data_IF_548017320721
#
_entry.id   IF_548017320721
#
_cell.length_a   1.000
_cell.length_b   1.000
_cell.length_c   1.000
_cell.angle_alpha   90.00
_cell.angle_beta   90.00
_cell.angle_gamma   90.00
#
_symmetry.space_group_name_H-M   'P 1'
#
loop_
_entity.id
_entity.type
_entity.pdbx_description
1 polymer ?
#
# COMPACT_ATOMS: atom_id res chain seq x y z
N UNK A 1 41.28 2.67 47.47
CA UNK A 1 41.57 2.44 45.63
C UNK A 1 39.98 3.11 44.95
N UNK A 2 40.36 3.85 44.00
CA UNK A 2 39.47 4.72 43.31
C UNK A 2 38.23 3.74 42.88
N UNK A 3 36.82 4.31 43.26
CA UNK A 3 35.45 4.23 42.31
C UNK A 3 35.85 4.95 41.23
N UNK A 4 35.13 5.04 39.81
CA UNK A 4 35.51 5.24 38.66
C UNK A 4 33.86 5.85 38.64
N UNK A 5 34.14 7.63 38.56
CA UNK A 5 32.78 8.40 38.42
C UNK A 5 32.27 8.53 37.06
N UNK A 6 30.92 8.70 36.66
CA UNK A 6 30.70 8.45 35.19
C UNK A 6 31.11 9.32 34.30
N UNK A 7 31.37 8.75 33.04
CA UNK A 7 31.44 9.70 32.02
C UNK A 7 30.26 10.58 31.85
N UNK A 8 30.61 11.74 31.47
CA UNK A 8 29.78 13.23 30.73
C UNK A 8 28.80 12.81 29.80
N UNK A 9 28.19 13.96 29.75
CA UNK A 9 27.03 13.70 28.90
C UNK A 9 26.92 13.60 27.52
N UNK A 10 26.42 13.02 26.98
CA UNK A 10 26.77 12.55 25.30
C UNK A 10 26.33 14.21 24.67
N UNK A 11 27.34 15.10 24.14
CA UNK A 11 26.95 16.42 23.36
C UNK A 11 26.50 15.76 22.09
N UNK A 12 25.05 15.83 22.04
CA UNK A 12 24.33 15.79 20.77
C UNK A 12 24.54 16.66 20.13
N UNK A 13 25.41 16.96 18.87
CA UNK A 13 25.44 17.87 18.15
C UNK A 13 23.81 18.62 17.41
N UNK A 14 23.93 20.18 18.18
CA UNK A 14 22.67 20.80 18.20
C UNK A 14 22.16 20.51 16.83
N UNK A 15 21.12 20.24 15.99
CA UNK A 15 20.35 20.00 14.99
C UNK A 15 19.75 21.69 15.18
N UNK A 16 20.61 22.69 14.25
CA UNK A 16 20.35 23.73 14.12
C UNK A 16 19.57 23.06 13.00
N UNK A 17 18.15 23.85 12.54
CA UNK A 17 17.66 23.87 11.38
C UNK A 17 18.33 24.71 10.42
N UNK A 18 18.37 23.64 9.09
CA UNK A 18 18.70 24.58 7.93
C UNK A 18 17.63 25.58 7.73
N UNK A 19 18.06 26.58 7.64
CA UNK A 19 17.13 27.77 7.07
C UNK A 19 16.48 27.41 6.06
N UNK A 20 15.04 27.78 5.99
CA UNK A 20 14.49 27.62 4.70
C UNK A 20 14.88 29.07 3.60
N UNK A 21 16.33 28.18 3.04
CA UNK A 21 16.04 28.80 1.50
C UNK A 21 16.16 28.14 0.69
N UNK A 22 15.66 28.41 -0.69
CA UNK A 22 15.74 27.62 -1.80
C UNK A 22 15.09 26.71 -2.68
N UNK A 23 13.67 26.76 -2.87
CA UNK A 23 13.13 26.26 -4.19
C UNK A 23 13.10 27.43 -5.07
N UNK A 24 14.28 27.72 -5.82
CA UNK A 24 14.45 28.32 -6.68
C UNK A 24 14.45 27.50 -7.85
N UNK A 25 13.47 27.14 -8.69
CA UNK A 25 13.46 26.26 -9.62
C UNK A 25 13.65 27.75 -11.45
N UNK A 26 15.28 27.41 -11.35
CA UNK A 26 15.44 28.18 -12.95
C UNK A 26 15.49 27.74 -13.56
N UNK A 27 14.30 28.03 -14.70
CA UNK A 27 14.14 28.36 -15.87
C UNK A 27 12.49 28.63 -16.30
N UNK A 28 12.12 29.85 -16.48
CA UNK A 28 11.27 30.48 -17.09
C UNK A 28 10.83 31.30 -17.17
N UNK A 29 11.22 32.78 -18.23
CA UNK A 29 10.79 33.96 -18.19
C UNK A 29 9.69 34.54 -17.83
N UNK A 30 8.29 33.84 -16.68
CA UNK A 30 7.41 34.24 -16.25
C UNK A 30 7.23 34.03 -15.35
N UNK A 31 6.79 35.23 -14.16
CA UNK A 31 6.84 35.58 -12.99
C UNK A 31 5.27 34.65 -13.07
N UNK A 32 5.67 33.39 -12.84
CA UNK A 32 4.38 32.42 -11.97
C UNK A 32 4.53 32.91 -10.61
N UNK A 33 3.43 33.94 -10.18
CA UNK A 33 3.11 33.91 -9.04
C UNK A 33 2.23 32.69 -8.33
N UNK A 34 3.13 31.96 -7.12
CA UNK A 34 3.31 30.57 -6.55
C UNK A 34 2.66 31.25 -5.27
N UNK A 35 1.46 31.02 -4.85
CA UNK A 35 0.41 31.59 -3.64
C UNK A 35 1.18 30.67 -2.55
N UNK A 36 1.80 31.40 -1.60
CA UNK A 36 2.62 30.76 -0.30
C UNK A 36 2.34 29.67 0.24
N UNK A 37 0.83 29.38 0.19
CA UNK A 37 0.43 28.46 0.74
C UNK A 37 -0.11 27.39 0.55
N UNK A 38 -0.08 27.07 -0.77
CA UNK A 38 0.35 26.43 -1.90
C UNK A 38 1.02 24.66 -1.93
N UNK A 39 2.29 25.17 -1.06
CA UNK A 39 3.05 23.71 -1.13
C UNK A 39 3.17 23.41 0.25
N UNK A 40 1.94 24.04 1.20
CA UNK A 40 2.15 23.54 2.73
C UNK A 40 0.73 22.54 2.63
N UNK A 41 -0.48 23.03 1.72
CA UNK A 41 -1.73 22.28 1.30
C UNK A 41 -0.99 21.11 0.86
N UNK A 42 -0.42 20.69 -0.01
CA UNK A 42 0.58 19.63 -0.71
C UNK A 42 1.07 19.13 -0.12
N UNK A 43 1.76 19.37 0.45
CA UNK A 43 2.89 18.90 2.26
C UNK A 43 1.81 17.76 2.86
N UNK A 44 0.86 18.65 3.04
CA UNK A 44 -0.08 18.32 4.08
C UNK A 44 -0.92 16.98 3.89
N UNK A 45 -1.29 17.39 2.55
CA UNK A 45 -2.36 15.92 1.45
C UNK A 45 -1.25 14.98 1.34
N UNK A 46 0.08 15.31 0.69
CA UNK A 46 0.70 14.24 0.95
C UNK A 46 1.27 13.25 2.09
N UNK A 47 1.12 13.43 3.32
CA UNK A 47 1.33 13.94 4.62
C UNK A 47 0.50 12.35 5.05
N UNK A 48 -0.40 12.60 4.75
CA UNK A 48 -2.07 12.15 4.86
C UNK A 48 -2.64 10.93 4.22
N UNK A 49 -1.65 11.16 2.74
CA UNK A 49 -2.03 9.92 1.61
C UNK A 49 -1.01 9.21 1.88
N UNK A 50 0.40 9.10 2.67
CA UNK A 50 0.95 8.38 3.10
C UNK A 50 0.13 7.75 4.13
N UNK A 51 0.09 8.09 4.92
CA UNK A 51 -0.56 7.21 6.31
C UNK A 51 -1.60 6.96 5.84
N UNK A 52 -2.38 7.03 4.83
CA UNK A 52 -3.68 6.50 4.50
C UNK A 52 -3.41 5.06 3.77
N UNK A 53 -2.64 4.80 2.89
CA UNK A 53 -2.04 4.27 1.60
C UNK A 53 -3.71 3.76 0.77
N UNK A 54 -4.02 4.80 0.44
CA UNK A 54 -5.29 4.93 -0.76
C UNK A 54 -5.04 3.70 -1.32
N UNK A 55 -5.72 3.12 -2.08
CA UNK A 55 -6.12 2.34 -3.07
C UNK A 55 -6.01 2.71 -4.33
N UNK A 56 -7.05 3.99 -4.52
CA UNK A 56 -7.38 4.84 -5.35
C UNK A 56 -6.83 6.46 -4.53
N UNK A 57 -5.85 6.76 -5.15
CA UNK A 57 -5.60 8.25 -4.96
C UNK A 57 -6.66 9.03 -5.04
N UNK A 58 -6.99 8.99 -6.58
CA UNK A 58 -7.71 10.05 -7.79
C UNK A 58 -9.28 10.20 -6.59
N UNK A 59 -9.62 8.87 -6.24
CA UNK A 59 -11.21 9.02 -5.29
C UNK A 59 -10.23 9.55 -3.97
N UNK A 60 -9.81 9.11 -3.20
CA UNK A 60 -8.93 9.95 -1.72
C UNK A 60 -8.45 11.19 -1.77
N UNK A 61 -7.93 11.88 -3.33
CA UNK A 61 -8.35 13.45 -3.71
C UNK A 61 -9.22 13.72 -3.36
N UNK A 62 -10.38 13.67 -4.02
CA UNK A 62 -11.25 14.18 -4.23
C UNK A 62 -12.35 14.47 -2.71
N UNK A 63 -11.91 12.88 -2.22
CA UNK A 63 -12.89 12.62 -0.99
C UNK A 63 -11.79 13.97 -0.16
N UNK A 64 -10.50 14.17 0.16
CA UNK A 64 -10.04 15.08 0.69
C UNK A 64 -9.86 16.33 0.49
N UNK A 65 -9.91 17.04 -0.59
CA UNK A 65 -9.89 18.14 -0.82
C UNK A 65 -11.87 18.88 -0.41
N UNK A 66 -12.75 17.97 -0.87
CA UNK A 66 -14.10 18.13 0.08
C UNK A 66 -14.09 18.43 1.13
N UNK A 67 -13.72 17.03 2.02
CA UNK A 67 -13.62 17.43 3.39
C UNK A 67 -13.05 18.84 3.79
N UNK A 68 -11.83 19.14 3.31
CA UNK A 68 -11.04 20.61 3.72
C UNK A 68 -12.13 21.74 3.09
N UNK A 69 -12.81 21.72 2.09
CA UNK A 69 -13.44 23.26 1.80
C UNK A 69 -14.86 22.97 2.35
N UNK A 70 -15.43 21.89 3.22
CA UNK A 70 -16.47 21.61 3.92
C UNK A 70 -15.88 22.15 5.13
N UNK A 71 -14.83 22.19 5.90
CA UNK A 71 -14.26 22.30 7.10
C UNK A 71 -14.30 21.20 7.69
N UNK A 72 -14.76 20.08 7.60
CA UNK A 72 -14.95 18.57 8.13
C UNK A 72 -13.23 17.99 8.48
N UNK A 73 -13.35 17.45 9.54
CA UNK A 73 -12.11 16.64 9.91
C UNK A 73 -11.89 15.55 9.10
N UNK A 74 -11.20 15.44 7.92
CA UNK A 74 -10.93 14.17 7.44
C UNK A 74 -10.10 12.57 8.34
N UNK A 75 -11.13 12.15 8.84
CA UNK A 75 -10.84 11.21 9.40
C UNK A 75 -10.46 10.08 8.88
N UNK A 76 -8.96 10.22 8.47
CA UNK A 76 -8.08 9.39 7.84
C UNK A 76 -8.19 7.88 8.63
N UNK A 77 -9.05 7.09 9.00
CA UNK A 77 -8.64 5.55 9.39
C UNK A 77 -8.05 5.15 8.71
N UNK A 78 -6.54 5.01 9.29
CA UNK A 78 -5.74 4.26 8.32
C UNK A 78 -6.41 2.94 8.46
N UNK A 79 -6.60 1.79 6.96
CA UNK A 79 -6.86 0.91 7.17
C UNK A 79 -5.34 -0.15 6.66
N UNK A 80 -4.65 0.14 7.48
CA UNK A 80 -3.82 -0.72 7.42
C UNK A 80 -4.25 -2.39 7.12
N UNK A 81 -5.17 -2.28 7.45
CA UNK A 81 -5.52 -4.06 6.90
C UNK A 81 -6.48 -3.88 5.49
N UNK A 82 -6.12 -3.00 4.93
CA UNK A 82 -6.57 -3.16 3.43
C UNK A 82 -5.61 -3.95 3.39
N UNK A 83 -5.67 -5.41 3.42
CA UNK A 83 -5.10 -6.46 2.84
C UNK A 83 -5.50 -7.11 1.59
N UNK A 84 -4.55 -6.96 0.74
CA UNK A 84 -4.94 -6.98 -0.34
C UNK A 84 -5.86 -8.82 -0.42
N UNK A 85 -6.91 -8.40 -0.05
CA UNK A 85 -7.49 -9.81 0.36
C UNK A 85 -8.17 -10.45 -0.95
N UNK A 86 -7.64 -11.66 -1.27
CA UNK A 86 -8.49 -12.31 -2.58
C UNK A 86 -9.98 -12.13 -2.84
N UNK A 87 -9.96 -11.03 -3.64
CA UNK A 87 -11.53 -10.92 -4.11
C UNK A 87 -12.11 -11.44 -5.22
N UNK A 88 -13.49 -11.18 -5.52
CA UNK A 88 -13.97 -11.85 -6.64
C UNK A 88 -13.45 -11.65 -8.40
N UNK A 89 -13.17 -10.24 -8.25
CA UNK A 89 -12.38 -9.31 -9.04
C UNK A 89 -11.16 -10.07 -9.83
N UNK A 90 -10.40 -10.22 -8.72
CA UNK A 90 -8.87 -10.64 -8.86
C UNK A 90 -8.94 -11.88 -9.23
N UNK A 91 -9.86 -12.91 -8.83
CA UNK A 91 -10.22 -14.22 -9.26
C UNK A 91 -10.44 -14.29 -10.27
N UNK A 92 -11.88 -13.50 -10.91
CA UNK A 92 -12.58 -13.56 -12.29
C UNK A 92 -11.00 -13.13 -13.01
N UNK A 93 -9.81 -12.35 -13.18
CA UNK A 93 -8.56 -12.06 -13.90
C UNK A 93 -7.58 -13.22 -13.85
N UNK A 94 -7.72 -14.03 -12.86
CA UNK A 94 -7.16 -15.16 -12.36
C UNK A 94 -7.56 -16.35 -13.46
N UNK A 95 -8.51 -16.69 -13.36
CA UNK A 95 -9.74 -17.79 -14.29
C UNK A 95 -10.03 -17.09 -15.99
N UNK A 96 -9.30 -15.37 -16.13
CA UNK A 96 -9.54 -15.37 -17.76
C UNK A 96 -8.24 -15.86 -18.14
N UNK A 97 -7.04 -15.66 -17.33
CA UNK A 97 -5.65 -15.99 -18.06
C UNK A 97 -5.09 -17.41 -17.93
N UNK A 98 -6.19 -18.11 -16.75
CA UNK A 98 -5.78 -19.49 -16.74
C UNK A 98 -6.62 -20.75 -17.60
N UNK A 99 -7.89 -20.14 -17.35
CA UNK A 99 -8.76 -21.11 -17.55
C UNK A 99 -8.80 -22.13 -18.66
N UNK A 100 -7.98 -21.44 -20.06
CA UNK A 100 -7.38 -22.60 -21.36
C UNK A 100 -6.50 -23.40 -20.87
N UNK A 101 -5.91 -23.55 -20.05
CA UNK A 101 -4.38 -24.24 -19.62
C UNK A 101 -4.87 -25.49 -18.60
N UNK A 102 -5.97 -25.46 -18.14
CA UNK A 102 -6.40 -26.68 -17.97
C UNK A 102 -5.34 -27.18 -16.41
N UNK A 103 -3.74 -27.83 -16.65
CA UNK A 103 -3.06 -27.87 -15.67
C UNK A 103 -1.87 -26.58 -15.66
N UNK A 104 -1.55 -25.93 -14.40
CA UNK A 104 -1.09 -24.88 -14.47
C UNK A 104 0.49 -24.90 -13.47
N UNK A 105 1.26 -24.33 -14.25
CA UNK A 105 2.90 -25.18 -13.20
C UNK A 105 2.31 -24.14 -11.94
N UNK A 106 2.88 -24.15 -10.83
CA UNK A 106 2.89 -23.60 -9.06
C UNK A 106 3.84 -22.28 -9.69
N UNK A 107 4.71 -22.35 -10.34
CA UNK A 107 5.75 -21.03 -10.74
C UNK A 107 4.74 -19.77 -11.73
N UNK A 108 4.00 -20.68 -12.28
CA UNK A 108 3.46 -20.11 -13.44
C UNK A 108 1.95 -18.82 -12.63
N UNK A 109 1.41 -19.54 -11.82
CA UNK A 109 0.51 -18.70 -10.85
C UNK A 109 0.72 -18.14 -9.98
N UNK A 110 2.14 -18.12 -9.28
CA UNK A 110 3.20 -17.28 -8.83
C UNK A 110 3.26 -16.12 -9.21
N UNK A 111 3.91 -16.34 -10.75
CA UNK A 111 4.11 -14.94 -11.46
C UNK A 111 2.85 -13.70 -11.60
N UNK A 112 1.84 -14.42 -11.72
CA UNK A 112 0.77 -14.05 -11.99
C UNK A 112 0.20 -13.49 -10.87
N UNK A 113 0.14 -14.41 -9.61
CA UNK A 113 -0.39 -13.51 -8.64
C UNK A 113 0.55 -12.07 -8.17
N UNK A 114 1.83 -12.78 -8.18
CA UNK A 114 2.77 -11.27 -8.14
C UNK A 114 2.57 -10.12 -9.27
N UNK A 115 2.22 -10.16 -10.38
CA UNK A 115 1.51 -9.27 -11.31
C UNK A 115 0.63 -8.61 -10.72
N UNK A 116 -0.43 -9.61 -9.95
CA UNK A 116 -1.52 -8.16 -9.68
C UNK A 116 -0.78 -8.31 -7.83
N UNK A 117 -0.08 -7.90 -7.56
CA UNK A 117 0.27 -7.33 -6.39
C UNK A 117 0.15 -8.20 -5.31
N UNK A 118 -0.71 -9.36 -5.68
CA UNK A 118 -1.44 -9.76 -4.33
C UNK A 118 -0.05 -10.88 -3.19
N UNK A 119 -0.08 -10.80 -2.09
CA UNK A 119 0.34 -11.50 -0.97
C UNK A 119 0.30 -12.79 -0.75
N UNK A 120 1.72 -12.85 -0.84
CA UNK A 120 2.46 -14.38 -1.10
C UNK A 120 2.19 -15.07 -0.03
N UNK A 121 1.94 -14.75 1.27
CA UNK A 121 1.27 -15.27 2.43
C UNK A 121 -0.17 -16.27 1.70
N UNK A 122 -0.99 -15.31 1.27
CA UNK A 122 -2.62 -15.44 0.90
C UNK A 122 -2.01 -16.72 0.12
N UNK A 123 -1.45 -16.55 -1.31
CA UNK A 123 -0.94 -17.43 -1.89
C UNK A 123 -0.57 -18.78 -1.22
N UNK A 124 0.66 -18.70 -0.69
CA UNK A 124 0.88 -20.16 0.43
C UNK A 124 -0.03 -20.63 1.60
N UNK A 125 -0.71 -20.33 1.40
CA UNK A 125 -2.40 -20.50 2.58
C UNK A 125 -2.73 -21.19 1.97
N UNK A 126 -3.47 -20.70 0.36
CA UNK A 126 -4.18 -21.37 -0.56
C UNK A 126 -3.36 -22.81 -0.99
N UNK A 127 -2.11 -22.56 -1.44
CA UNK A 127 -1.54 -23.56 -2.06
C UNK A 127 -1.42 -25.07 -0.62
N UNK A 128 -1.32 -24.22 0.83
CA UNK A 128 -1.53 -25.38 2.03
C UNK A 128 -2.37 -26.25 2.24
N UNK A 129 -3.40 -25.35 2.07
CA UNK A 129 -4.55 -26.02 2.09
C UNK A 129 -5.01 -27.11 0.89
N UNK A 130 -4.66 -27.07 -0.33
CA UNK A 130 -5.27 -27.43 -1.62
C UNK A 130 -3.98 -28.62 -1.30
N UNK A 131 -2.98 -28.56 -0.50
CA UNK A 131 -1.58 -29.50 -0.83
C UNK A 131 -1.24 -29.96 -2.03
N UNK A 132 -1.18 -28.95 -3.13
CA UNK A 132 -0.95 -28.75 -4.63
C UNK A 132 0.73 -28.59 -4.52
N UNK A 133 1.32 -29.82 -5.46
CA UNK A 133 2.51 -30.19 -6.05
C UNK A 133 3.42 -29.03 -7.09
N UNK A 134 4.11 -29.19 -7.74
CA UNK A 134 4.42 -29.12 -8.99
C UNK A 134 3.69 -28.67 -10.23
N UNK A 135 2.60 -29.27 -10.85
CA UNK A 135 1.64 -29.16 -11.22
C UNK A 135 0.15 -29.47 -10.57
N UNK A 136 -0.64 -28.37 -11.14
CA UNK A 136 -1.71 -28.01 -10.14
C UNK A 136 -2.63 -27.74 -11.06
N UNK A 137 -3.85 -28.42 -10.80
CA UNK A 137 -5.29 -28.64 -11.95
C UNK A 137 -5.66 -27.15 -11.55
N UNK A 138 -5.97 -26.23 -12.55
CA UNK A 138 -6.39 -24.61 -12.62
C UNK A 138 -8.19 -25.00 -12.02
N UNK A 139 -9.28 -25.91 -12.33
CA UNK A 139 -10.21 -25.93 -11.56
C UNK A 139 -9.95 -25.89 -9.91
N UNK A 140 -8.94 -26.85 -9.48
CA UNK A 140 -8.81 -27.39 -7.58
C UNK A 140 -8.32 -26.13 -7.55
N UNK A 141 -7.51 -25.40 -8.04
CA UNK A 141 -7.08 -24.51 -7.75
C UNK A 141 -8.14 -23.14 -7.46
N UNK A 142 -8.16 -23.07 -8.48
CA UNK A 142 -9.37 -22.13 -8.43
C UNK A 142 -10.94 -22.52 -7.45
N UNK A 143 -11.54 -23.32 -7.01
CA UNK A 143 -12.34 -23.98 -5.70
C UNK A 143 -11.53 -23.31 -4.41
N UNK A 144 -10.25 -24.17 -4.57
CA UNK A 144 -9.66 -23.66 -3.15
C UNK A 144 -9.49 -21.82 -2.96
N UNK A 145 -9.35 -21.67 -3.88
CA UNK A 145 -9.69 -19.77 -3.72
C UNK A 145 -10.84 -19.50 -3.60
N UNK A 146 -11.93 -19.71 -4.24
CA UNK A 146 -13.59 -20.02 -4.13
C UNK A 146 -13.22 -19.67 -2.55
N UNK A 147 -13.20 -21.42 -2.03
CA UNK A 147 -13.13 -22.13 -0.60
C UNK A 147 -12.89 -20.87 0.58
N UNK A 148 -11.32 -19.85 0.46
CA UNK A 148 -10.89 -19.06 1.03
C UNK A 148 -11.62 -17.78 0.99
N UNK A 149 -12.21 -17.21 -0.15
CA UNK A 149 -12.86 -16.11 -0.44
C UNK A 149 -14.61 -16.50 0.64
N UNK A 150 -14.98 -17.62 0.63
CA UNK A 150 -16.24 -18.05 1.54
C UNK A 150 -15.81 -17.75 3.19
N UNK A 151 -14.90 -18.31 3.29
CA UNK A 151 -14.57 -18.36 4.80
C UNK A 151 -14.18 -16.82 5.36
N UNK A 152 -13.46 -16.06 4.03
CA UNK A 152 -13.74 -14.37 4.74
C UNK A 152 -14.74 -13.88 4.90
N UNK A 153 -15.76 -13.91 4.53
CA UNK A 153 -16.78 -13.73 3.87
C UNK A 153 -18.12 -14.09 4.64
N UNK A 154 -17.93 -15.10 6.21
CA UNK A 154 -18.30 -15.78 6.65
C UNK A 154 -18.00 -15.48 7.96
N UNK A 155 -17.72 -14.32 8.66
CA UNK A 155 -17.61 -14.03 9.93
C UNK A 155 -18.24 -12.40 10.49
N UNK A 156 -19.65 -13.21 10.58
CA UNK A 156 -20.66 -11.78 11.47
C UNK A 156 -21.83 -13.25 11.25
#
# INVERSE_FOLDING_TARGET
MKIPTPLGPSVFPDMSRPNSSGSECSRTGMSVHIPQELPDFLLQFTKDAIRAQPEDIIEYSTAYFTAMVKGQPFSVKPNPEAKLELTNEILGILHSQLSERGTVRKLEIGLIWKSLNMPENTFNHILSMGKFGEEIEWNKFLASCCSYLGKVNNIY
#
